data_IF_374893496941
#
_entry.id   IF_374893496941
#
_cell.length_a   1.000
_cell.length_b   1.000
_cell.length_c   1.000
_cell.angle_alpha   90.00
_cell.angle_beta   90.00
_cell.angle_gamma   90.00
#
_symmetry.space_group_name_H-M   'P 1'
#
loop_
_entity.id
_entity.type
_entity.pdbx_description
1 polymer ?
#
# COMPACT_ATOMS: atom_id res chain seq x y z
N UNK A 1 38.92 -62.88 72.02
CA UNK A 1 39.81 -63.81 71.17
C UNK A 1 39.51 -63.21 69.73
N UNK A 2 40.51 -62.45 68.77
CA UNK A 2 40.06 -62.56 67.37
C UNK A 2 39.44 -61.14 67.00
N UNK A 3 40.31 -59.87 66.67
CA UNK A 3 41.18 -59.27 65.73
C UNK A 3 40.55 -59.37 64.22
N UNK A 4 40.11 -58.39 63.83
CA UNK A 4 40.57 -57.69 62.80
C UNK A 4 40.34 -57.39 61.30
N UNK A 5 39.81 -57.13 60.82
CA UNK A 5 40.53 -56.03 59.40
C UNK A 5 39.63 -55.40 58.36
N UNK A 6 40.20 -54.34 57.85
CA UNK A 6 39.30 -53.65 57.14
C UNK A 6 39.61 -53.80 55.70
N UNK A 7 38.33 -53.45 54.84
CA UNK A 7 38.87 -53.29 54.00
C UNK A 7 38.33 -51.66 52.84
N UNK A 8 38.80 -50.54 52.37
CA UNK A 8 38.44 -49.38 51.37
C UNK A 8 37.69 -49.76 49.93
N UNK A 9 36.20 -49.04 49.74
CA UNK A 9 36.19 -48.77 48.50
C UNK A 9 35.81 -47.34 48.59
N UNK A 10 36.60 -46.66 47.68
CA UNK A 10 36.30 -45.31 47.31
C UNK A 10 35.53 -44.74 46.60
N UNK A 11 34.91 -43.85 46.20
CA UNK A 11 34.27 -43.34 45.35
C UNK A 11 33.99 -41.80 45.77
N UNK A 12 35.19 -40.84 44.66
CA UNK A 12 34.78 -39.16 45.26
C UNK A 12 34.07 -38.99 44.04
N UNK A 13 32.94 -38.38 44.15
CA UNK A 13 32.39 -37.04 43.27
C UNK A 13 32.25 -35.96 43.77
N UNK A 14 32.66 -34.76 43.20
CA UNK A 14 33.25 -33.80 43.14
C UNK A 14 31.40 -32.55 43.00
N UNK A 15 30.55 -32.08 43.97
CA UNK A 15 29.70 -31.44 44.17
C UNK A 15 30.68 -29.87 44.21
N UNK A 16 30.69 -28.71 43.16
CA UNK A 16 31.11 -27.42 43.12
C UNK A 16 29.93 -27.08 43.67
N UNK A 17 30.00 -26.00 44.82
CA UNK A 17 28.99 -24.94 44.93
C UNK A 17 29.50 -23.69 44.08
N UNK A 18 28.58 -22.90 43.10
CA UNK A 18 28.60 -21.92 43.23
C UNK A 18 27.52 -20.90 43.47
N UNK A 19 27.28 -20.07 44.31
CA UNK A 19 26.22 -19.07 44.88
C UNK A 19 26.82 -17.63 44.08
N UNK A 20 26.25 -17.01 43.34
CA UNK A 20 26.38 -15.76 43.38
C UNK A 20 25.04 -14.90 42.43
N UNK A 21 24.20 -14.35 42.87
CA UNK A 21 23.73 -12.64 42.79
C UNK A 21 23.72 -12.29 41.28
N UNK A 22 22.39 -11.97 40.66
CA UNK A 22 22.37 -11.38 39.77
C UNK A 22 21.06 -11.08 39.21
N UNK A 23 19.76 -10.40 39.17
CA UNK A 23 18.61 -9.97 38.78
C UNK A 23 19.19 -9.12 37.74
N UNK A 24 19.09 -9.57 36.01
CA UNK A 24 19.36 -8.89 35.48
C UNK A 24 18.39 -9.41 34.30
N UNK A 25 17.07 -9.07 34.29
CA UNK A 25 16.16 -9.43 32.78
C UNK A 25 16.67 -8.37 32.06
N UNK A 26 17.86 -8.62 31.56
CA UNK A 26 18.52 -7.98 29.92
C UNK A 26 16.93 -8.55 29.37
N UNK A 27 15.96 -7.84 29.00
CA UNK A 27 15.23 -8.34 27.95
C UNK A 27 16.38 -7.42 27.23
N UNK A 28 16.33 -7.57 26.07
CA UNK A 28 16.65 -6.91 25.00
C UNK A 28 15.19 -6.37 24.57
N UNK A 29 15.30 -5.17 24.97
CA UNK A 29 14.17 -4.01 24.21
C UNK A 29 14.11 -4.37 22.87
N UNK A 30 13.44 -4.83 21.77
CA UNK A 30 13.16 -4.96 20.69
C UNK A 30 13.33 -3.41 19.73
N UNK A 31 14.41 -2.40 19.33
CA UNK A 31 14.34 -1.34 19.21
C UNK A 31 12.57 -0.51 18.78
N UNK A 32 12.52 0.33 19.91
CA UNK A 32 11.32 1.20 19.50
C UNK A 32 11.08 1.42 18.45
N UNK A 33 10.13 1.31 17.18
CA UNK A 33 8.89 1.81 16.44
C UNK A 33 10.08 3.38 15.30
N UNK A 34 10.50 2.44 14.59
CA UNK A 34 11.51 3.18 13.64
C UNK A 34 9.84 4.28 13.08
N UNK A 35 9.27 5.28 13.22
CA UNK A 35 8.91 6.33 12.87
C UNK A 35 9.48 6.45 11.50
N UNK A 36 8.43 6.37 10.16
CA UNK A 36 8.96 6.56 9.40
C UNK A 36 8.58 8.17 9.09
N UNK A 37 9.39 9.37 8.24
CA UNK A 37 8.94 10.18 7.80
C UNK A 37 8.70 10.23 6.11
N UNK A 38 7.21 11.85 6.42
CA UNK A 38 7.49 11.71 4.87
C UNK A 38 8.12 12.37 3.83
N UNK A 39 8.48 11.84 2.77
CA UNK A 39 8.91 11.91 1.83
C UNK A 39 10.41 10.82 1.26
N UNK A 40 10.51 10.07 3.09
CA UNK A 40 11.51 9.13 2.81
C UNK A 40 11.20 7.86 2.16
N UNK A 41 11.52 6.74 1.72
CA UNK A 41 11.60 5.69 0.76
C UNK A 41 10.98 4.66 1.59
N UNK A 42 9.34 4.32 1.52
CA UNK A 42 8.90 3.14 2.46
C UNK A 42 9.48 1.97 1.89
N UNK A 43 8.56 0.61 2.35
CA UNK A 43 9.24 -0.35 2.76
C UNK A 43 9.33 -1.21 1.21
N UNK A 44 7.98 0.06 0.13
CA UNK A 44 7.74 -1.39 -0.74
C UNK A 44 8.30 -0.35 -2.12
N UNK A 45 9.48 0.62 -1.35
CA UNK A 45 10.46 0.97 -2.46
C UNK A 45 9.36 2.45 -2.83
N UNK A 46 8.24 2.77 -2.46
CA UNK A 46 7.34 4.10 -2.88
C UNK A 46 7.96 5.05 -1.81
N UNK A 47 7.36 6.57 -2.24
CA UNK A 47 7.75 7.73 -1.42
C UNK A 47 6.59 7.82 -0.29
N UNK A 48 6.87 7.80 1.08
CA UNK A 48 5.41 7.99 2.04
C UNK A 48 5.36 9.27 2.33
N UNK A 49 3.89 9.89 1.84
CA UNK A 49 3.17 10.96 1.73
C UNK A 49 2.05 11.37 2.86
N UNK A 50 1.92 10.00 3.53
CA UNK A 50 1.28 9.95 4.80
C UNK A 50 1.30 8.70 6.15
N UNK A 51 1.43 9.86 7.16
CA UNK A 51 1.37 9.51 8.26
C UNK A 51 0.12 9.36 9.23
N UNK A 52 -0.86 8.50 10.04
CA UNK A 52 -2.10 8.54 10.19
C UNK A 52 -1.42 8.71 12.01
N UNK A 53 -0.34 8.58 12.23
CA UNK A 53 -0.12 8.66 13.67
C UNK A 53 -0.15 7.53 14.60
N UNK A 54 -1.11 6.74 14.25
CA UNK A 54 -1.17 5.56 15.16
C UNK A 54 -1.82 4.20 13.77
N UNK A 55 -1.92 2.46 14.13
CA UNK A 55 -2.54 2.19 13.41
C UNK A 55 -3.67 1.96 13.83
N UNK A 56 -4.51 2.16 12.87
CA UNK A 56 -5.75 1.98 12.84
C UNK A 56 -6.26 1.13 11.41
N UNK A 57 -7.63 0.01 12.00
CA UNK A 57 -8.12 -0.27 10.34
C UNK A 57 -6.78 -0.84 9.22
N UNK A 58 -5.85 -1.62 10.18
CA UNK A 58 -4.31 -2.55 10.07
C UNK A 58 -3.67 -1.55 9.05
N UNK A 59 -3.42 -0.43 9.16
CA UNK A 59 -2.38 0.11 8.47
C UNK A 59 -2.26 1.75 9.29
N UNK A 60 -0.78 2.17 9.39
CA UNK A 60 -0.72 3.70 9.51
C UNK A 60 -0.02 4.82 8.70
N UNK A 61 0.74 4.32 7.38
CA UNK A 61 1.42 4.76 6.56
C UNK A 61 0.68 4.67 5.32
N UNK A 62 1.16 5.31 4.24
CA UNK A 62 0.87 5.55 2.67
C UNK A 62 1.91 6.40 2.17
N UNK A 63 2.57 4.54 1.03
CA UNK A 63 3.48 5.34 -0.05
C UNK A 63 3.45 5.50 -1.39
N UNK A 64 2.98 6.28 -2.17
CA UNK A 64 3.21 6.12 -3.53
C UNK A 64 4.22 5.57 -4.55
N UNK A 65 4.07 4.95 -5.54
CA UNK A 65 5.11 4.25 -6.41
C UNK A 65 6.20 4.99 -6.32
N UNK A 66 7.57 4.53 -6.72
CA UNK A 66 8.44 5.35 -7.42
C UNK A 66 8.30 6.03 -8.33
N UNK A 67 7.51 5.65 -9.69
CA UNK A 67 7.45 6.12 -10.83
C UNK A 67 5.71 5.88 -11.37
N UNK A 68 5.50 6.98 -12.32
CA UNK A 68 4.17 6.33 -13.01
C UNK A 68 4.00 5.41 -13.90
N UNK A 69 2.99 4.80 -13.80
CA UNK A 69 2.53 3.65 -15.00
C UNK A 69 2.06 4.25 -16.05
N UNK A 70 1.98 3.79 -17.39
CA UNK A 70 1.44 3.86 -18.58
C UNK A 70 0.19 4.38 -18.39
N UNK A 71 -0.21 5.26 -19.11
CA UNK A 71 -1.88 6.12 -19.62
C UNK A 71 -2.40 5.17 -19.48
N UNK A 72 -3.88 5.50 -18.97
CA UNK A 72 -4.85 4.60 -19.06
C UNK A 72 -6.14 4.82 -18.78
N UNK A 73 -7.28 4.00 -19.72
CA UNK A 73 -8.60 4.68 -19.10
C UNK A 73 -9.02 4.35 -18.18
N UNK A 74 -10.43 4.73 -17.21
CA UNK A 74 -10.07 5.18 -15.78
C UNK A 74 -11.15 3.26 -15.78
N UNK A 75 -11.62 3.71 -16.71
CA UNK A 75 -12.93 1.93 -16.64
C UNK A 75 -13.57 2.21 -17.95
N UNK A 76 -15.01 1.42 -17.26
CA UNK A 76 -15.96 1.54 -18.52
C UNK A 76 -16.37 3.28 -18.50
N UNK A 77 -17.32 3.43 -19.24
CA UNK A 77 -18.82 4.43 -19.16
C UNK A 77 -19.48 4.16 -19.38
N UNK A 78 -20.71 4.81 -19.31
CA UNK A 78 -22.09 4.55 -19.62
C UNK A 78 -22.19 3.05 -17.62
N UNK A 79 -21.20 3.18 -17.14
CA UNK A 79 -22.11 1.69 -16.01
C UNK A 79 -21.51 2.49 -14.84
N UNK A 80 -22.38 2.67 -13.79
CA UNK A 80 -21.96 2.93 -12.53
C UNK A 80 -21.57 1.57 -11.39
N UNK A 81 -20.17 2.07 -10.99
CA UNK A 81 -19.39 1.35 -10.22
C UNK A 81 -19.71 1.90 -8.57
N UNK A 82 -21.41 1.61 -8.09
CA UNK A 82 -21.46 2.74 -6.77
C UNK A 82 -20.47 2.41 -5.64
N UNK A 83 -19.87 1.46 -5.70
CA UNK A 83 -18.83 1.16 -4.51
C UNK A 83 -17.58 1.71 -4.82
N UNK A 84 -17.50 2.25 -5.79
CA UNK A 84 -16.13 3.10 -6.11
C UNK A 84 -16.26 4.43 -5.55
N UNK A 85 -18.02 5.34 -5.20
CA UNK A 85 -17.65 6.26 -4.79
C UNK A 85 -17.11 7.36 -3.97
N UNK A 86 -16.34 6.42 -2.79
CA UNK A 86 -16.16 7.18 -1.61
C UNK A 86 -14.91 8.13 -2.26
N UNK A 87 -14.36 9.10 -1.53
CA UNK A 87 -13.62 9.80 -1.86
C UNK A 87 -12.53 10.39 -0.75
N UNK A 88 -12.77 9.90 0.50
CA UNK A 88 -12.33 9.92 1.76
C UNK A 88 -10.70 8.93 1.82
N UNK A 89 -9.77 9.39 2.79
CA UNK A 89 -8.89 8.85 2.84
C UNK A 89 -8.97 7.18 3.23
N UNK A 90 -8.23 6.73 2.85
CA UNK A 90 -8.51 5.00 3.29
C UNK A 90 -9.53 4.22 2.81
N UNK A 91 -10.04 4.47 1.76
CA UNK A 91 -10.71 4.00 0.74
C UNK A 91 -10.41 3.31 -0.83
N UNK A 92 -9.30 3.98 -1.39
CA UNK A 92 -8.49 4.04 -2.43
C UNK A 92 -8.58 2.66 -2.60
N UNK A 93 -8.14 1.59 -1.71
CA UNK A 93 -8.01 -0.21 -1.99
C UNK A 93 -9.44 -0.72 -2.56
N UNK A 94 -10.36 -0.19 -1.35
CA UNK A 94 -11.54 -0.66 -1.76
C UNK A 94 -12.35 -0.18 -2.59
N UNK A 95 -12.16 1.09 -3.42
CA UNK A 95 -12.68 1.49 -5.04
C UNK A 95 -11.96 0.67 -6.04
N UNK A 96 -10.38 0.48 -6.03
CA UNK A 96 -9.97 -0.15 -6.96
C UNK A 96 -10.80 -1.21 -6.89
N UNK A 97 -10.70 -2.33 -5.86
CA UNK A 97 -11.31 -3.41 -5.62
C UNK A 97 -12.49 -3.25 -6.66
N UNK A 98 -13.48 -2.58 -6.19
CA UNK A 98 -14.74 -2.43 -6.81
C UNK A 98 -14.69 -2.14 -8.16
N UNK A 99 -13.47 -1.48 -8.76
CA UNK A 99 -13.88 -1.02 -9.84
C UNK A 99 -13.08 -2.43 -10.79
N UNK A 100 -12.10 -2.97 -10.20
CA UNK A 100 -11.43 -4.27 -11.15
C UNK A 100 -12.30 -5.33 -11.16
N UNK A 101 -13.44 -5.82 -9.88
CA UNK A 101 -14.24 -6.60 -9.23
C UNK A 101 -15.47 -6.35 -11.13
N UNK A 102 -15.98 -5.16 -10.99
CA UNK A 102 -16.57 -4.94 -11.91
C UNK A 102 -16.10 -5.41 -13.42
N UNK A 103 -14.52 -4.74 -13.81
CA UNK A 103 -14.34 -5.15 -15.30
C UNK A 103 -14.58 -6.88 -14.98
N UNK A 104 -13.82 -7.69 -14.48
CA UNK A 104 -13.30 -8.79 -14.52
C UNK A 104 -14.69 -9.77 -14.87
N UNK A 105 -15.79 -8.88 -14.19
CA UNK A 105 -17.36 -9.54 -14.59
C UNK A 105 -17.85 -9.81 -15.79
N UNK A 106 -16.97 -8.77 -16.40
CA UNK A 106 -17.51 -8.35 -18.00
C UNK A 106 -16.65 -9.24 -18.44
N UNK A 107 -17.68 -9.64 -19.81
CA UNK A 107 -17.93 -11.12 -20.28
C UNK A 107 -16.61 -10.90 -21.36
N UNK A 108 -15.09 -11.46 -20.77
CA UNK A 108 -13.58 -11.41 -21.59
C UNK A 108 -13.08 -9.63 -21.67
N UNK A 109 -13.57 -8.93 -21.19
CA UNK A 109 -13.45 -7.53 -21.44
C UNK A 109 -11.84 -7.12 -21.89
N UNK A 110 -10.79 -8.05 -21.03
CA UNK A 110 -9.76 -7.43 -21.39
C UNK A 110 -9.09 -8.03 -22.70
N UNK A 111 -9.69 -8.94 -24.06
CA UNK A 111 -9.45 -9.10 -25.06
C UNK A 111 -10.35 -8.90 -25.75
N UNK A 112 -11.54 -8.27 -24.99
CA UNK A 112 -12.87 -8.08 -26.16
C UNK A 112 -13.67 -6.38 -25.24
N UNK A 113 -12.81 -5.80 -25.49
CA UNK A 113 -12.86 -3.73 -24.61
C UNK A 113 -13.94 -3.53 -25.32
N UNK A 114 -14.69 -3.75 -26.72
CA UNK A 114 -15.84 -3.59 -26.81
C UNK A 114 -17.57 -3.93 -26.29
N UNK A 115 -17.44 -4.78 -25.08
CA UNK A 115 -18.77 -5.25 -24.64
C UNK A 115 -18.62 -4.03 -23.83
N UNK A 116 -17.84 -2.71 -23.36
CA UNK A 116 -17.74 -1.42 -22.85
C UNK A 116 -18.83 -0.79 -23.53
N UNK A 117 -17.67 -0.59 -24.76
CA UNK A 117 -17.60 0.57 -25.70
C UNK A 117 -16.52 0.37 -26.90
N UNK A 118 -17.13 0.73 -28.03
CA UNK A 118 -16.23 0.39 -29.06
C UNK A 118 -15.20 1.30 -29.26
N UNK A 119 -14.78 2.53 -28.40
CA UNK A 119 -14.23 3.10 -28.07
C UNK A 119 -13.23 2.82 -27.03
N UNK A 120 -13.30 1.91 -26.28
CA UNK A 120 -12.69 1.45 -25.20
C UNK A 120 -11.48 0.76 -25.44
N UNK A 121 -10.45 0.91 -25.38
CA UNK A 121 -8.88 0.41 -25.48
C UNK A 121 -8.51 -0.90 -24.90
N UNK A 122 -9.50 -1.13 -23.42
CA UNK A 122 -9.20 -2.00 -22.93
C UNK A 122 -8.42 -2.04 -21.26
N UNK A 123 -7.92 -0.94 -21.66
CA UNK A 123 -6.65 -0.07 -20.23
C UNK A 123 -7.87 -0.18 -18.61
N UNK A 124 -7.75 -0.65 -17.58
CA UNK A 124 -8.50 -0.06 -16.78
C UNK A 124 -7.27 0.35 -15.54
N UNK A 125 -7.42 1.24 -14.94
CA UNK A 125 -6.37 2.28 -14.50
C UNK A 125 -6.24 1.53 -13.38
N UNK A 126 -7.01 0.94 -12.41
CA UNK A 126 -7.59 0.53 -11.23
C UNK A 126 -6.49 -1.10 -11.40
N UNK A 127 -6.96 -1.95 -12.57
CA UNK A 127 -6.44 -2.79 -12.77
C UNK A 127 -4.75 -3.05 -13.23
N UNK A 128 -3.88 -1.69 -14.00
CA UNK A 128 -3.11 -1.60 -13.69
C UNK A 128 -1.80 -1.22 -12.64
N UNK A 129 -3.03 -1.42 -11.30
CA UNK A 129 -2.37 -0.74 -10.04
C UNK A 129 -2.18 -2.36 -9.11
N UNK A 130 -3.48 -2.80 -9.46
CA UNK A 130 -3.47 -4.08 -8.78
C UNK A 130 -2.67 -5.10 -9.56
N UNK A 131 -2.10 -5.18 -10.54
CA UNK A 131 -1.01 -5.65 -10.99
C UNK A 131 0.46 -5.38 -10.69
N UNK A 132 0.37 -4.34 -10.80
CA UNK A 132 1.66 -3.78 -10.01
C UNK A 132 2.43 -4.43 -8.49
N UNK A 133 3.37 -4.31 -8.65
CA UNK A 133 4.66 -4.91 -8.05
C UNK A 133 6.07 -4.60 -7.65
N UNK A 134 6.23 -3.81 -6.48
CA UNK A 134 7.61 -3.65 -6.24
C UNK A 134 8.23 -4.15 -4.86
N UNK A 135 9.14 -4.27 -4.78
CA UNK A 135 9.96 -4.50 -3.84
C UNK A 135 9.75 -5.83 -2.60
N UNK A 136 8.76 -6.82 -3.73
CA UNK A 136 7.99 -7.53 -2.93
C UNK A 136 6.60 -7.54 -2.40
N UNK A 137 6.28 -6.34 -2.97
CA UNK A 137 5.07 -6.11 -2.25
C UNK A 137 4.13 -6.01 -3.84
N UNK A 138 2.53 -6.34 -3.56
CA UNK A 138 1.46 -6.74 -4.84
C UNK A 138 0.38 -6.00 -4.52
N UNK A 139 0.26 -5.09 -3.44
CA UNK A 139 -0.86 -4.62 -2.28
C UNK A 139 -1.18 -3.10 -3.08
N UNK A 140 -0.61 -2.97 -4.25
CA UNK A 140 -0.83 -1.79 -4.85
C UNK A 140 -2.16 -1.42 -5.17
N UNK A 141 -2.91 0.22 -5.05
CA UNK A 141 -4.27 0.09 -5.81
C UNK A 141 -4.17 1.65 -6.17
N UNK A 142 -5.19 2.04 -6.97
CA UNK A 142 -5.45 3.46 -7.30
C UNK A 142 -6.08 4.43 -6.28
N UNK A 143 -5.29 6.04 -5.81
CA UNK A 143 -5.58 6.19 -4.56
C UNK A 143 -7.14 6.66 -5.05
N UNK A 144 -7.59 6.64 -3.62
CA UNK A 144 -8.79 7.81 -3.78
C UNK A 144 -8.77 9.39 -3.95
N UNK A 145 -9.36 10.07 -4.26
CA UNK A 145 -9.62 11.53 -3.79
C UNK A 145 -8.68 12.65 -3.01
N UNK A 146 -8.99 11.99 -1.83
CA UNK A 146 -8.23 12.97 -0.85
C UNK A 146 -6.79 12.25 -0.93
N UNK A 147 -6.77 11.13 -0.98
CA UNK A 147 -5.21 10.35 -1.43
C UNK A 147 -4.13 10.86 -2.46
N UNK A 148 -4.69 11.31 -3.25
CA UNK A 148 -4.69 11.47 -4.73
C UNK A 148 -3.93 13.50 -4.35
N UNK A 149 -4.80 13.89 -3.70
CA UNK A 149 -4.52 15.67 -2.91
C UNK A 149 -3.33 15.68 -2.29
N UNK A 150 -3.40 14.45 -0.98
CA UNK A 150 -2.25 14.24 -0.38
C UNK A 150 -0.95 14.01 -0.62
N UNK A 151 -1.19 13.43 -1.82
CA UNK A 151 0.45 13.04 -3.15
C UNK A 151 0.65 14.31 -3.05
N UNK A 152 -0.37 15.13 -3.92
CA UNK A 152 0.07 16.97 -4.61
C UNK A 152 0.51 17.61 -3.79
N UNK A 153 0.18 17.37 -2.43
CA UNK A 153 0.55 18.84 -1.29
C UNK A 153 2.08 18.13 -0.34
N UNK A 154 1.59 16.94 -0.03
CA UNK A 154 2.94 16.53 1.23
C UNK A 154 4.24 16.42 -0.03
N UNK A 155 4.00 15.82 -1.14
CA UNK A 155 5.03 15.40 -1.86
C UNK A 155 5.68 16.58 -3.05
N UNK A 156 4.50 16.96 -3.91
CA UNK A 156 4.44 17.37 -5.64
C UNK A 156 5.05 18.79 -5.07
N UNK A 157 3.96 19.59 -4.49
CA UNK A 157 4.53 21.16 -3.27
C UNK A 157 5.90 20.91 -3.88
N UNK A 158 6.34 20.27 -2.51
CA UNK A 158 8.17 19.96 -2.26
C UNK A 158 8.70 19.43 -3.42
N UNK A 159 8.36 19.48 -4.37
CA UNK A 159 10.10 18.92 -5.59
C UNK A 159 9.45 17.31 -5.40
N UNK A 160 9.34 16.74 -4.51
CA UNK A 160 9.59 15.27 -4.10
C UNK A 160 8.63 14.27 -4.99
N UNK A 161 9.34 13.25 -5.47
CA UNK A 161 8.45 12.05 -6.18
C UNK A 161 8.68 12.22 -7.89
N UNK A 162 8.97 13.28 -8.36
CA UNK A 162 8.81 13.20 -9.85
C UNK A 162 7.77 12.82 -10.32
N UNK A 163 6.57 13.94 -9.70
CA UNK A 163 5.38 13.90 -10.62
C UNK A 163 5.54 14.89 -11.51
N UNK A 164 4.63 14.20 -12.32
CA UNK A 164 4.27 15.42 -13.78
C UNK A 164 3.24 16.79 -13.41
N UNK A 165 3.38 17.77 -14.10
CA UNK A 165 2.26 18.69 -13.83
C UNK A 165 0.90 18.65 -15.18
N UNK A 166 0.23 17.07 -14.61
CA UNK A 166 -0.51 16.40 -15.54
C UNK A 166 -1.87 16.12 -14.46
N UNK A 167 -3.09 15.66 -15.25
CA UNK A 167 -4.02 14.89 -14.52
C UNK A 167 -3.15 13.74 -14.01
N UNK A 168 -3.46 13.25 -12.86
CA UNK A 168 -3.81 11.55 -12.52
C UNK A 168 -5.22 10.98 -11.91
N UNK A 169 -5.25 10.15 -12.33
CA UNK A 169 -6.40 9.74 -11.92
C UNK A 169 -6.63 9.02 -10.48
N UNK A 170 -7.86 9.15 -9.99
CA UNK A 170 -7.81 8.55 -8.56
C UNK A 170 -8.67 7.18 -8.67
N UNK A 171 -9.02 6.13 -7.58
CA UNK A 171 -10.36 5.74 -8.15
C UNK A 171 -11.73 6.12 -7.62
N UNK A 172 -11.97 7.22 -7.38
CA UNK A 172 -13.10 7.57 -7.22
C UNK A 172 -14.30 7.67 -8.48
N UNK A 173 -15.09 7.30 -8.35
CA UNK A 173 -16.38 7.10 -9.59
C UNK A 173 -17.07 8.50 -8.77
N UNK A 174 -17.40 9.43 -9.91
CA UNK A 174 -18.59 10.61 -9.82
C UNK A 174 -19.64 10.27 -10.24
N UNK A 175 -19.70 9.82 -11.51
CA UNK A 175 -20.87 8.96 -11.82
C UNK A 175 -21.00 7.69 -12.88
N UNK A 176 -21.91 7.85 -13.51
CA UNK A 176 -21.57 6.48 -14.68
C UNK A 176 -20.95 6.79 -15.78
N UNK A 177 -20.69 7.62 -16.32
CA UNK A 177 -19.89 8.50 -17.38
C UNK A 177 -18.49 8.90 -16.80
N UNK A 178 -17.98 9.46 -15.20
CA UNK A 178 -17.38 10.63 -15.36
C UNK A 178 -16.34 9.62 -13.54
N UNK A 179 -15.19 9.71 -13.70
CA UNK A 179 -14.16 9.38 -12.25
C UNK A 179 -13.04 10.73 -11.91
N UNK A 180 -12.81 10.82 -10.96
CA UNK A 180 -12.04 11.85 -10.39
C UNK A 180 -10.72 11.81 -10.68
N UNK A 181 -10.07 12.97 -10.97
CA UNK A 181 -8.84 13.10 -11.28
C UNK A 181 -8.41 14.27 -10.41
N UNK A 182 -6.91 14.49 -9.99
CA UNK A 182 -6.26 15.76 -9.43
C UNK A 182 -5.69 16.40 -10.37
N UNK A 183 -5.58 17.33 -11.14
CA UNK A 183 -4.32 17.95 -11.64
C UNK A 183 -3.09 18.61 -11.29
N UNK A 184 -2.21 17.82 -11.22
CA UNK A 184 -0.67 18.22 -10.24
C UNK A 184 -0.22 19.54 -10.80
N UNK A 185 -0.81 20.13 -11.88
CA UNK A 185 0.18 21.52 -12.00
C UNK A 185 -0.57 22.54 -11.26
N UNK A 186 -1.87 22.24 -10.12
CA UNK A 186 -2.55 23.54 -9.51
C UNK A 186 -3.15 23.04 -8.70
N UNK A 187 -2.69 21.77 -8.41
CA UNK A 187 -3.99 20.91 -6.95
C UNK A 187 -5.48 20.70 -7.52
N UNK A 188 -5.93 21.30 -8.53
CA UNK A 188 -7.38 21.02 -8.40
C UNK A 188 -7.46 19.76 -8.86
N UNK A 189 -9.00 19.71 -8.54
CA UNK A 189 -9.71 18.27 -7.90
C UNK A 189 -10.92 18.59 -9.23
N UNK A 190 -11.22 17.41 -10.10
CA UNK A 190 -12.04 17.31 -11.41
C UNK A 190 -12.90 16.19 -11.84
N UNK A 191 -13.21 16.03 -12.63
CA UNK A 191 -14.56 14.92 -13.22
C UNK A 191 -13.82 15.02 -14.63
N UNK A 192 -13.32 13.31 -14.85
CA UNK A 192 -12.98 13.57 -16.65
C UNK A 192 -13.84 11.99 -16.87
N UNK A 193 -14.12 12.43 -18.22
CA UNK A 193 -15.04 11.03 -18.86
C UNK A 193 -14.14 9.92 -18.47
N UNK A 194 -14.29 8.51 -17.95
CA UNK A 194 -13.55 7.00 -17.28
C UNK A 194 -13.09 6.83 -18.82
N UNK A 195 -13.51 6.49 -19.62
CA UNK A 195 -13.13 5.88 -21.23
C UNK A 195 -11.84 7.24 -21.58
N UNK A 196 -12.90 8.28 -22.48
CA UNK A 196 -12.05 9.17 -23.21
C UNK A 196 -11.07 10.24 -22.18
N UNK A 197 -11.32 10.10 -21.07
CA UNK A 197 -10.47 10.89 -20.03
C UNK A 197 -9.04 9.77 -20.46
N UNK A 198 -7.66 10.94 -20.49
CA UNK A 198 -6.68 10.46 -20.05
C UNK A 198 -5.84 11.03 -19.30
N UNK A 199 -5.65 10.05 -18.14
CA UNK A 199 -4.74 10.89 -17.29
C UNK A 199 -3.92 9.62 -16.89
N UNK A 200 -2.49 10.63 -15.60
CA UNK A 200 -1.44 9.48 -15.29
C UNK A 200 -2.18 8.68 -13.90
N UNK A 201 -1.10 7.05 -14.12
CA UNK A 201 -1.62 6.28 -12.95
C UNK A 201 -0.64 6.20 -12.49
N UNK A 202 -0.90 6.02 -10.81
CA UNK A 202 0.48 6.07 -10.30
C UNK A 202 -0.37 5.04 -8.66
N UNK A 203 0.35 4.02 -8.60
CA UNK A 203 -0.07 3.64 -7.58
C UNK A 203 0.23 3.57 -6.19
N UNK A 204 -0.74 3.65 -5.02
CA UNK A 204 -0.51 4.04 -3.58
C UNK A 204 -0.61 2.41 -2.72
N UNK A 205 0.35 2.17 -1.95
CA UNK A 205 -0.29 1.49 -0.67
C UNK A 205 -0.37 1.38 0.61
N UNK A 206 -1.03 1.23 1.63
CA UNK A 206 -1.27 0.74 2.99
C UNK A 206 0.30 0.07 3.42
N UNK A 207 0.22 0.57 4.60
CA UNK A 207 1.46 -0.52 5.14
C UNK A 207 1.71 0.41 7.01
#
# INVERSE_FOLDING_TARGET
MKNAKNHLSVYVLYLFIFSISGCNQDSTEQPLDSKFLIGETGPGGGIIFYDKGEISRGWRYIEVAPSNLRISEWGCFSAPITDARNLELGTGLANTEAIVLFHDALNDFYNNPSVCSEESNGTVAAKLCQEYSNNGFNDWFLPSEEESFLMYKNLHLNGIGGFEDNLYWTSSEHDFNTATATDFSNGDQGWLCKQCGIAIVRPVRYF
#
